data_IF_988765262715
#
_entry.id   IF_988765262715
#
_cell.length_a   1.000
_cell.length_b   1.000
_cell.length_c   1.000
_cell.angle_alpha   90.00
_cell.angle_beta   90.00
_cell.angle_gamma   90.00
#
_symmetry.space_group_name_H-M   'P 1'
#
loop_
_entity.id
_entity.type
_entity.pdbx_description
1 polymer ?
#
# COMPACT_ATOMS: atom_id res chain seq x y z
N UNK A 1 -22.32 12.56 -24.83
CA UNK A 1 -21.75 11.50 -24.18
C UNK A 1 -20.72 12.17 -22.92
N UNK A 2 -21.03 11.83 -21.98
CA UNK A 2 -20.86 12.08 -20.71
C UNK A 2 -19.18 11.79 -21.04
N UNK A 3 -18.30 12.17 -20.54
CA UNK A 3 -16.94 12.21 -20.85
C UNK A 3 -16.60 11.05 -19.70
N UNK A 4 -16.43 9.51 -19.61
CA UNK A 4 -15.89 8.16 -18.69
C UNK A 4 -14.84 8.94 -18.61
N UNK A 5 -14.07 10.24 -18.42
CA UNK A 5 -12.63 9.84 -18.02
C UNK A 5 -12.16 9.64 -16.83
N UNK A 6 -11.96 8.71 -16.40
CA UNK A 6 -10.95 8.57 -15.57
C UNK A 6 -10.28 9.48 -14.52
N UNK A 7 -10.16 10.64 -14.13
CA UNK A 7 -9.50 11.33 -13.53
C UNK A 7 -9.01 11.23 -12.18
N UNK A 8 -7.87 10.75 -12.06
CA UNK A 8 -7.62 10.50 -10.69
C UNK A 8 -6.77 11.69 -10.47
N UNK A 9 -6.99 12.32 -9.62
CA UNK A 9 -6.41 13.24 -8.80
C UNK A 9 -5.24 13.41 -7.63
N UNK A 10 -4.29 13.11 -7.55
CA UNK A 10 -3.26 13.03 -6.28
C UNK A 10 -2.59 14.28 -6.22
N UNK A 11 -2.24 14.51 -4.42
CA UNK A 11 -1.01 15.12 -4.43
C UNK A 11 -0.19 14.92 -3.44
N UNK A 12 0.75 15.24 -3.95
CA UNK A 12 2.14 15.10 -3.25
C UNK A 12 1.74 15.22 -1.40
N UNK A 13 1.68 14.84 -0.11
CA UNK A 13 1.49 14.98 1.45
C UNK A 13 2.54 15.58 1.67
N UNK A 14 2.15 16.64 2.52
CA UNK A 14 2.75 16.87 3.84
C UNK A 14 4.21 16.22 3.97
N UNK A 15 4.67 16.55 4.60
CA UNK A 15 6.08 15.04 4.96
C UNK A 15 6.74 14.31 4.39
N UNK A 16 6.61 14.64 2.88
CA UNK A 16 7.45 14.06 1.88
C UNK A 16 8.87 15.42 1.92
N UNK A 17 10.18 14.90 1.99
CA UNK A 17 11.13 16.00 1.63
C UNK A 17 11.10 16.73 0.31
N UNK A 18 11.68 17.35 -0.30
CA UNK A 18 12.06 17.48 -1.39
C UNK A 18 12.70 16.51 -1.82
N UNK A 19 13.25 16.52 -2.93
CA UNK A 19 14.19 15.49 -3.84
C UNK A 19 13.47 14.66 -4.94
N UNK A 20 14.36 13.49 -5.60
CA UNK A 20 13.90 12.62 -6.74
C UNK A 20 13.42 11.31 -6.58
N UNK A 21 12.06 10.97 -7.04
CA UNK A 21 11.28 9.89 -6.45
C UNK A 21 10.86 9.07 -7.59
N UNK A 22 10.36 7.85 -7.27
CA UNK A 22 9.22 7.24 -8.57
C UNK A 22 8.07 6.76 -7.75
N UNK A 23 7.24 7.60 -8.33
CA UNK A 23 5.82 7.18 -8.23
C UNK A 23 5.17 5.97 -8.68
N UNK A 24 4.70 5.15 -8.08
CA UNK A 24 4.04 3.61 -8.14
C UNK A 24 2.48 3.70 -9.10
N UNK A 25 2.24 3.84 -9.66
CA UNK A 25 0.52 3.64 -9.58
C UNK A 25 0.23 1.97 -10.09
N UNK A 26 -0.33 1.95 -8.79
CA UNK A 26 -0.81 0.49 -8.71
C UNK A 26 -2.56 0.29 -8.81
N UNK A 27 -3.23 -0.82 -9.61
CA UNK A 27 -4.32 -1.26 -9.51
C UNK A 27 -4.27 -2.64 -10.20
N UNK A 28 -6.07 -2.93 -9.23
CA UNK A 28 -5.88 -4.65 -8.59
C UNK A 28 -7.51 -4.29 -9.39
N UNK A 29 -7.82 -5.46 -10.21
CA UNK A 29 -8.97 -5.36 -10.95
C UNK A 29 -10.10 -5.94 -10.28
N UNK A 30 -11.56 -5.63 -10.71
CA UNK A 30 -12.62 -6.34 -9.62
C UNK A 30 -13.33 -7.33 -10.63
N UNK A 31 -13.31 -7.03 -12.40
CA UNK A 31 -13.51 -8.41 -13.02
C UNK A 31 -12.28 -8.39 -14.17
N UNK A 32 -12.40 -10.42 -13.73
CA UNK A 32 -11.61 -10.55 -15.21
C UNK A 32 -10.40 -12.15 -13.75
N UNK A 33 -9.33 -11.72 -14.92
CA UNK A 33 -8.06 -12.48 -14.51
C UNK A 33 -8.09 -11.90 -13.00
N UNK A 34 -7.11 -12.27 -11.67
CA UNK A 34 -6.68 -11.74 -10.55
C UNK A 34 -5.32 -11.34 -10.99
N UNK A 35 -5.38 -9.76 -11.45
CA UNK A 35 -4.17 -9.35 -11.91
C UNK A 35 -3.80 -8.00 -11.14
N UNK A 36 -2.45 -7.99 -11.00
CA UNK A 36 -2.01 -6.35 -10.46
C UNK A 36 -1.05 -5.82 -11.96
N UNK A 37 -1.55 -4.21 -11.74
CA UNK A 37 -1.05 -3.52 -12.90
C UNK A 37 -0.43 -2.71 -11.97
N UNK A 38 1.06 -2.14 -12.85
CA UNK A 38 1.47 -1.37 -11.97
C UNK A 38 2.41 -0.33 -13.41
N UNK A 39 2.87 1.15 -12.98
CA UNK A 39 3.26 1.73 -13.91
C UNK A 39 4.28 2.69 -13.40
N UNK A 40 5.28 2.54 -12.83
CA UNK A 40 6.26 3.71 -12.92
C UNK A 40 6.61 5.26 -13.11
N UNK A 41 6.39 5.97 -12.45
CA UNK A 41 7.25 7.34 -12.91
C UNK A 41 8.05 8.08 -12.30
N UNK A 42 9.42 8.73 -13.20
CA UNK A 42 10.12 9.67 -12.21
C UNK A 42 9.61 10.75 -12.06
N UNK A 43 9.73 11.55 -10.62
CA UNK A 43 8.81 12.77 -10.02
C UNK A 43 10.06 13.73 -9.29
N UNK A 44 10.08 14.57 -9.02
CA UNK A 44 10.79 15.64 -8.54
C UNK A 44 9.85 16.41 -7.51
N UNK A 45 9.80 16.03 -5.97
CA UNK A 45 9.03 17.09 -5.40
C UNK A 45 9.93 18.41 -5.20
N UNK A 46 9.38 19.45 -5.26
CA UNK A 46 9.76 20.41 -4.89
C UNK A 46 10.16 21.34 -3.84
N UNK A 47 11.22 21.79 -3.44
CA UNK A 47 10.89 23.10 -2.26
C UNK A 47 9.93 23.62 -2.13
N UNK A 48 8.80 23.72 -1.42
CA UNK A 48 7.82 24.89 -0.76
C UNK A 48 8.33 25.70 -0.19
N UNK A 49 9.27 26.39 -0.58
CA UNK A 49 10.29 27.78 0.56
C UNK A 49 11.09 27.35 1.57
N UNK A 50 11.81 28.59 1.95
CA UNK A 50 13.03 27.95 3.09
C UNK A 50 12.28 27.72 4.69
N UNK A 51 11.39 26.95 4.76
CA UNK A 51 11.03 26.69 6.36
C UNK A 51 11.46 25.54 6.66
N UNK A 52 12.02 25.06 7.49
CA UNK A 52 12.92 24.43 8.20
C UNK A 52 12.34 23.09 7.78
N UNK A 53 12.37 22.45 6.51
CA UNK A 53 11.86 21.00 6.58
C UNK A 53 13.13 20.08 7.36
N UNK A 54 13.21 19.29 8.16
CA UNK A 54 13.95 18.52 8.77
C UNK A 54 14.55 17.73 7.27
N UNK A 55 15.65 17.03 7.68
CA UNK A 55 16.05 16.39 6.24
C UNK A 55 15.79 14.90 7.27
N UNK A 56 14.15 14.91 7.26
CA UNK A 56 13.86 13.38 7.23
C UNK A 56 13.55 12.88 5.89
N UNK A 57 13.99 11.92 5.47
CA UNK A 57 13.10 10.93 4.27
C UNK A 57 12.33 10.13 4.88
N UNK A 58 11.19 10.81 4.48
CA UNK A 58 9.91 10.13 4.51
C UNK A 58 9.61 8.39 5.02
N UNK A 59 9.52 8.19 6.23
CA UNK A 59 9.56 6.97 6.97
C UNK A 59 8.37 6.52 6.95
N UNK A 60 8.54 5.01 6.72
CA UNK A 60 7.66 4.07 6.77
C UNK A 60 6.34 4.54 8.35
N UNK A 61 4.76 4.73 7.82
CA UNK A 61 4.47 5.38 9.12
C UNK A 61 3.12 4.77 8.74
N UNK A 62 1.88 4.98 10.00
CA UNK A 62 0.21 4.98 9.18
C UNK A 62 0.22 5.45 8.40
N UNK A 63 0.60 6.86 7.66
CA UNK A 63 0.52 7.91 7.07
C UNK A 63 1.09 7.61 5.66
N UNK A 64 2.18 6.25 5.90
CA UNK A 64 2.73 6.61 4.55
C UNK A 64 3.01 5.14 4.65
N UNK A 65 2.03 4.36 4.33
CA UNK A 65 2.06 2.99 4.79
C UNK A 65 3.08 1.60 3.31
N UNK A 66 3.44 0.88 3.43
CA UNK A 66 3.77 0.12 2.93
C UNK A 66 2.98 -0.13 1.47
N UNK A 67 2.96 0.04 0.62
CA UNK A 67 2.33 -0.36 -0.84
C UNK A 67 2.07 -1.30 -1.20
N UNK A 68 0.34 -2.19 -0.64
CA UNK A 68 0.01 -3.35 -0.97
C UNK A 68 0.53 -4.07 -2.16
N UNK A 69 0.75 -5.32 -2.39
CA UNK A 69 1.33 -6.28 -3.03
C UNK A 69 0.10 -7.59 -2.98
N UNK A 70 -0.57 -7.74 -4.33
CA UNK A 70 -0.93 -8.66 -4.45
C UNK A 70 -1.12 -9.73 -5.42
N UNK A 71 -1.54 -10.68 -6.41
CA UNK A 71 -1.81 -11.73 -7.73
C UNK A 71 -0.59 -11.91 -8.19
N UNK A 72 0.65 -11.33 -7.94
CA UNK A 72 1.88 -11.56 -8.02
C UNK A 72 2.97 -12.22 -6.93
N UNK A 73 2.34 -12.29 -6.11
CA UNK A 73 3.73 -12.77 -4.81
C UNK A 73 2.24 -13.78 -3.71
N UNK A 74 1.53 -14.63 -4.64
CA UNK A 74 0.46 -15.69 -4.15
C UNK A 74 -0.28 -15.41 -3.36
N UNK A 75 -1.01 -14.18 -2.92
CA UNK A 75 -1.71 -13.41 -2.79
C UNK A 75 -3.20 -13.10 -3.73
N UNK A 76 -3.87 -13.78 -3.49
CA UNK A 76 -4.89 -13.51 -4.20
C UNK A 76 -6.59 -13.31 -4.12
N UNK A 77 -6.36 -11.73 -4.53
CA UNK A 77 -7.68 -11.18 -4.55
C UNK A 77 -9.01 -11.57 -5.40
N UNK A 78 -10.15 -11.10 -4.13
CA UNK A 78 -11.34 -11.82 -4.73
C UNK A 78 -11.81 -11.46 -5.93
N UNK A 79 -12.55 -11.83 -6.77
CA UNK A 79 -12.76 -10.83 -7.71
C UNK A 79 -14.82 -10.81 -7.32
N UNK A 80 -15.02 -9.58 -8.51
CA UNK A 80 -16.50 -9.42 -8.42
C UNK A 80 -16.31 -8.10 -7.41
N UNK A 81 -15.56 -7.95 -6.12
CA UNK A 81 -15.49 -6.83 -5.27
C UNK A 81 -14.31 -5.68 -5.66
N UNK A 82 -14.54 -4.51 -5.42
CA UNK A 82 -13.77 -3.63 -5.02
C UNK A 82 -12.86 -3.31 -3.75
N UNK A 83 -11.73 -3.89 -3.97
CA UNK A 83 -11.00 -4.41 -2.55
C UNK A 83 -10.72 -3.17 -1.72
N UNK A 84 -10.36 -3.97 -0.31
CA UNK A 84 -9.93 -2.38 0.51
C UNK A 84 -8.57 -2.79 0.85
N UNK A 85 -7.85 -1.98 1.11
CA UNK A 85 -5.97 -1.40 1.77
C UNK A 85 -6.40 -1.96 2.68
N UNK A 86 -5.17 -3.31 3.16
CA UNK A 86 -5.34 -4.03 4.92
C UNK A 86 -4.33 -2.34 5.58
N UNK A 87 -3.28 -1.04 5.00
CA UNK A 87 -3.01 -0.25 5.23
C UNK A 87 -3.50 0.54 4.17
N UNK A 88 -4.73 1.58 3.96
CA UNK A 88 -5.43 2.58 2.92
C UNK A 88 -4.49 3.74 3.02
N UNK A 89 -3.77 4.10 4.04
CA UNK A 89 -3.26 5.46 4.66
C UNK A 89 -4.26 6.28 5.32
N UNK A 90 -3.75 7.49 5.28
CA UNK A 90 -4.40 8.60 5.79
C UNK A 90 -5.90 9.80 4.63
N UNK A 91 -5.19 9.31 3.74
CA UNK A 91 -5.83 9.79 2.33
C UNK A 91 -6.32 8.81 1.24
N UNK A 92 -7.88 8.52 1.32
CA UNK A 92 -8.77 7.71 0.60
C UNK A 92 -9.81 8.20 -0.06
N UNK A 93 -10.36 7.58 -1.44
CA UNK A 93 -11.12 8.38 -2.13
C UNK A 93 -11.94 7.13 -2.52
N UNK A 94 -13.43 7.10 -2.60
CA UNK A 94 -14.32 5.62 -2.98
C UNK A 94 -15.02 6.34 -4.51
N UNK A 95 -14.36 5.73 -5.37
CA UNK A 95 -15.14 6.48 -6.52
C UNK A 95 -16.09 5.23 -7.61
N UNK A 96 -16.18 4.10 -6.91
CA UNK A 96 -16.70 3.12 -6.71
C UNK A 96 -18.21 2.98 -6.35
N UNK A 97 -19.05 1.89 -6.70
CA UNK A 97 -20.31 2.00 -6.42
C UNK A 97 -20.30 0.80 -5.37
N UNK A 98 -20.77 1.55 -4.15
CA UNK A 98 -20.57 0.89 -2.87
C UNK A 98 -21.27 -0.65 -2.67
N UNK A 99 -21.88 -1.16 -3.65
CA UNK A 99 -22.59 -2.47 -3.63
C UNK A 99 -21.59 -3.28 -3.92
N UNK A 100 -20.36 -3.13 -4.27
CA UNK A 100 -19.13 -3.90 -4.54
C UNK A 100 -17.75 -3.92 -3.64
N UNK A 101 -18.06 -2.91 -2.26
CA UNK A 101 -16.87 -3.11 -0.99
C UNK A 101 -17.33 -4.26 -0.32
N UNK A 102 -16.33 -4.63 -0.18
CA UNK A 102 -16.63 -6.22 1.40
C UNK A 102 -16.88 -5.96 2.24
N UNK A 103 -17.14 -6.55 2.89
CA UNK A 103 -17.98 -6.37 4.19
C UNK A 103 -16.59 -6.09 5.73
N UNK A 104 -16.50 -5.46 6.45
CA UNK A 104 -15.50 -4.60 7.43
C UNK A 104 -15.29 -6.24 7.65
N UNK A 105 -13.59 -6.26 7.24
CA UNK A 105 -13.18 -7.68 8.35
C UNK A 105 -12.84 -8.88 7.32
N UNK A 106 -12.96 -9.15 6.35
CA UNK A 106 -13.17 -10.08 5.20
C UNK A 106 -11.29 -9.64 5.01
N UNK A 107 -11.14 -10.78 4.72
CA UNK A 107 -9.77 -10.83 4.11
C UNK A 107 -9.69 -10.14 2.94
N UNK A 108 -8.88 -9.28 2.22
CA UNK A 108 -8.75 -8.64 1.66
C UNK A 108 -7.86 -9.97 0.04
N UNK A 109 -7.36 -11.28 0.24
CA UNK A 109 -6.72 -12.10 -0.33
C UNK A 109 -6.51 -13.17 0.04
N UNK A 110 -6.51 -14.52 -0.43
CA UNK A 110 -5.92 -15.78 0.26
C UNK A 110 -5.31 -16.42 -0.47
N UNK A 111 -4.56 -17.40 0.27
CA UNK A 111 -3.22 -18.24 -0.09
C UNK A 111 -2.00 -17.21 0.79
N UNK A 112 -0.93 -17.85 0.43
CA UNK A 112 0.65 -17.69 0.89
C UNK A 112 1.23 -16.35 0.44
N UNK A 113 1.63 -15.49 0.71
CA UNK A 113 2.56 -14.46 0.46
C UNK A 113 3.44 -14.72 0.34
N UNK A 114 4.69 -14.94 -0.90
CA UNK A 114 5.89 -15.37 -0.56
C UNK A 114 6.61 -14.06 -0.71
N UNK A 115 6.16 -12.99 -1.11
CA UNK A 115 6.87 -11.55 -0.54
C UNK A 115 5.86 -10.81 -0.44
N UNK A 116 6.07 -9.40 0.38
CA UNK A 116 5.44 -8.35 0.12
C UNK A 116 5.57 -7.29 1.58
N UNK A 117 4.98 -6.43 1.27
CA UNK A 117 5.33 -5.38 2.62
C UNK A 117 5.24 -6.29 4.52
N UNK A 118 5.94 -5.65 5.42
CA UNK A 118 6.16 -6.22 6.73
C UNK A 118 4.78 -5.86 7.40
N UNK A 119 3.51 -6.04 8.27
CA UNK A 119 3.00 -5.31 9.19
C UNK A 119 3.95 -4.17 9.24
N UNK A 120 2.53 -3.23 9.36
CA UNK A 120 3.37 -1.76 10.08
C UNK A 120 2.94 -2.57 11.72
N UNK A 121 3.51 -2.75 12.90
CA UNK A 121 3.49 -2.94 14.40
C UNK A 121 3.73 -1.91 14.81
N UNK A 122 2.82 -1.08 15.75
CA UNK A 122 3.43 -0.05 16.21
C UNK A 122 4.60 -0.20 17.71
N UNK A 123 5.89 -0.76 16.91
CA UNK A 123 7.21 -0.71 18.11
C UNK A 123 8.15 -0.19 17.60
N UNK A 124 8.36 1.15 17.87
CA UNK A 124 9.64 1.84 17.50
C UNK A 124 11.00 1.68 17.56
N UNK A 125 11.17 1.10 16.50
CA UNK A 125 12.48 0.49 16.23
C UNK A 125 13.87 0.74 16.56
N UNK A 126 13.84 1.10 17.11
CA UNK A 126 15.03 1.36 17.99
C UNK A 126 16.32 -0.13 18.04
N UNK A 127 16.65 0.06 16.91
CA UNK A 127 17.52 -1.32 16.86
C UNK A 127 18.19 -1.20 15.31
N UNK A 128 19.52 -0.99 15.45
CA UNK A 128 20.64 -0.98 14.32
C UNK A 128 20.18 -2.37 13.98
N UNK A 129 20.74 -1.95 12.45
CA UNK A 129 21.06 -2.63 11.34
C UNK A 129 21.76 -3.35 10.88
N UNK A 130 22.06 -5.14 12.05
CA UNK A 130 23.27 -5.90 11.79
C UNK A 130 22.85 -7.02 10.82
N UNK A 131 23.45 -6.89 9.62
CA UNK A 131 23.03 -7.71 8.37
C UNK A 131 24.14 -8.79 8.68
N UNK A 132 23.27 -10.42 9.28
CA UNK A 132 23.80 -11.04 8.88
C UNK A 132 22.53 -12.45 9.09
N UNK A 133 22.79 -13.05 7.65
CA UNK A 133 22.29 -14.20 7.13
C UNK A 133 22.15 -15.28 8.44
N UNK A 134 20.96 -15.92 8.66
CA UNK A 134 21.17 -16.98 8.95
C UNK A 134 19.61 -17.56 8.94
N UNK A 135 19.39 -18.60 8.73
CA UNK A 135 18.37 -19.99 8.17
C UNK A 135 17.29 -20.28 9.20
N UNK A 136 15.88 -19.74 8.99
CA UNK A 136 14.93 -19.71 10.28
C UNK A 136 13.93 -20.66 9.44
N UNK A 137 13.31 -21.76 9.56
CA UNK A 137 12.41 -22.20 9.76
C UNK A 137 11.01 -21.37 9.59
N UNK A 138 9.85 -21.82 8.44
CA UNK A 138 8.75 -21.01 8.35
C UNK A 138 8.22 -21.59 9.31
N UNK A 139 7.56 -20.78 10.04
CA UNK A 139 6.04 -20.88 11.03
C UNK A 139 5.02 -20.01 10.08
N UNK A 140 3.85 -20.40 9.56
CA UNK A 140 2.74 -19.49 9.30
C UNK A 140 2.38 -18.88 9.99
N UNK A 141 2.29 -17.22 9.04
CA UNK A 141 1.45 -15.95 9.38
C UNK A 141 0.15 -16.32 9.67
N UNK A 142 -0.36 -16.72 10.73
CA UNK A 142 -1.92 -16.77 11.27
C UNK A 142 -2.80 -15.57 10.53
N UNK A 143 -3.25 -14.77 9.80
CA UNK A 143 -4.71 -13.93 9.55
C UNK A 143 -5.46 -14.12 10.80
N UNK A 144 -5.02 -13.77 11.77
CA UNK A 144 -6.56 -13.90 12.58
C UNK A 144 -6.57 -13.01 13.73
N UNK A 145 -7.36 -11.59 13.72
CA UNK A 145 -7.48 -10.73 14.34
C UNK A 145 -9.00 -11.32 14.87
N UNK A 146 -8.60 -11.85 16.29
CA UNK A 146 -9.94 -12.29 17.48
C UNK A 146 -9.87 -10.97 18.41
N UNK A 147 -11.03 -10.49 17.96
CA UNK A 147 -11.85 -9.50 19.21
C UNK A 147 -12.93 -9.69 19.49
N UNK A 148 -12.76 -10.23 20.78
CA UNK A 148 -13.11 -10.13 22.12
C UNK A 148 -12.93 -10.40 23.70
#
# INVERSE_FOLDING_TARGET
>A
ESDHSLQLHFAIPDGIAPGKYTLAWTWFNRIGNREMYMNCAPITVAEESPSNSSDNAPKQSLAFPPMFIANVNGCITRENVDIHFPWPGSIVEYNGDSKYRPQEGEPVCTGNPTFGPIPITDTADTGEANSTTENANSMPCSCGCQGS
#
